data_IF_619956761402
#
_entry.id   IF_619956761402
#
_cell.length_a   1.000
_cell.length_b   1.000
_cell.length_c   1.000
_cell.angle_alpha   90.00
_cell.angle_beta   90.00
_cell.angle_gamma   90.00
#
_symmetry.space_group_name_H-M   'P 1'
#
loop_
_entity.id
_entity.type
_entity.pdbx_description
1 polymer ?
#
# COMPACT_ATOMS: atom_id res chain seq x y z
N UNK A 1 -9.35 -11.83 -6.26
CA UNK A 1 -8.91 -10.69 -6.17
C UNK A 1 -9.22 -9.72 -4.68
N UNK A 2 -8.19 -9.34 -3.81
CA UNK A 2 -8.90 -8.35 -2.66
C UNK A 2 -9.03 -7.33 -3.41
N UNK A 3 -9.28 -6.35 -4.65
CA UNK A 3 -9.26 -5.39 -5.25
C UNK A 3 -10.88 -4.91 -5.73
N UNK A 4 -11.52 -6.50 -5.64
CA UNK A 4 -12.69 -6.42 -5.65
C UNK A 4 -13.79 -5.81 -4.40
N UNK A 5 -13.13 -5.89 -3.53
CA UNK A 5 -13.85 -6.27 -2.00
C UNK A 5 -13.50 -4.63 -1.15
N UNK A 6 -12.10 -4.25 -1.55
CA UNK A 6 -11.93 -2.84 -1.23
C UNK A 6 -12.20 -1.53 -2.53
N UNK A 7 -13.37 -1.51 -2.81
CA UNK A 7 -13.87 -0.65 -3.51
C UNK A 7 -15.12 0.64 -2.81
N UNK A 8 -15.07 1.42 -3.54
CA UNK A 8 -15.71 2.37 -3.26
C UNK A 8 -16.71 2.24 -1.99
N UNK A 9 -17.04 2.76 -0.89
CA UNK A 9 -17.95 2.48 0.13
C UNK A 9 -17.87 1.45 1.29
N UNK A 10 -16.44 0.56 0.59
CA UNK A 10 -16.67 -0.58 1.21
C UNK A 10 -16.20 -0.32 3.08
N UNK A 11 -16.88 -0.69 3.58
CA UNK A 11 -16.43 -0.25 5.29
C UNK A 11 -15.40 -1.40 6.02
N UNK A 12 -14.29 -1.38 6.31
CA UNK A 12 -13.36 -2.53 6.92
C UNK A 12 -13.02 -1.80 8.19
N UNK A 13 -13.22 -2.67 9.26
CA UNK A 13 -12.61 -2.76 10.51
C UNK A 13 -10.72 -2.97 10.40
N UNK A 14 -10.12 -2.62 11.25
CA UNK A 14 -8.53 -2.37 10.77
C UNK A 14 -7.70 -1.39 11.82
N UNK A 15 -6.88 -2.56 12.39
CA UNK A 15 -5.52 -1.38 13.57
C UNK A 15 -4.54 -1.38 12.52
N UNK A 16 -3.57 -0.12 12.28
CA UNK A 16 -2.56 -0.21 11.59
C UNK A 16 -1.68 -0.85 12.41
N UNK A 17 -0.80 -1.99 12.26
CA UNK A 17 0.36 -2.35 12.84
C UNK A 17 1.47 -1.12 13.42
N UNK A 18 2.10 -1.03 14.56
CA UNK A 18 2.72 -0.55 15.26
C UNK A 18 3.68 -0.56 14.19
N UNK A 19 4.27 1.16 13.81
CA UNK A 19 5.57 1.22 13.60
C UNK A 19 6.86 0.52 14.44
N UNK A 20 7.42 -0.39 13.82
CA UNK A 20 8.28 -0.51 14.18
C UNK A 20 9.93 -0.01 14.62
N UNK A 21 10.07 0.58 15.96
CA UNK A 21 11.20 1.58 15.92
C UNK A 21 12.46 0.55 15.41
N UNK A 22 13.09 0.80 14.55
CA UNK A 22 14.82 0.10 14.23
C UNK A 22 15.61 1.37 14.32
N UNK A 23 16.78 0.70 13.95
CA UNK A 23 17.93 1.57 13.69
C UNK A 23 17.72 2.09 11.79
N UNK A 24 18.13 3.40 11.60
CA UNK A 24 18.02 3.80 10.40
C UNK A 24 19.13 3.93 9.74
N UNK A 25 19.78 2.77 8.89
CA UNK A 25 21.01 2.42 8.84
C UNK A 25 20.79 1.91 7.16
N UNK A 26 19.52 1.89 6.40
CA UNK A 26 19.45 1.78 4.95
C UNK A 26 19.25 0.39 4.71
N UNK A 27 19.19 -0.55 5.53
CA UNK A 27 19.43 -1.93 5.27
C UNK A 27 17.61 -2.40 4.46
N UNK A 28 17.82 -3.56 3.71
CA UNK A 28 17.35 -4.03 3.17
C UNK A 28 16.29 -5.36 3.94
N UNK A 29 15.19 -5.26 4.90
CA UNK A 29 14.71 -6.20 6.10
C UNK A 29 13.77 -6.80 5.89
N UNK A 30 13.84 -8.25 6.14
CA UNK A 30 11.76 -9.14 6.19
C UNK A 30 11.16 -8.05 6.78
N UNK A 31 10.23 -7.82 6.70
CA UNK A 31 8.88 -7.40 7.44
C UNK A 31 8.46 -8.03 8.52
N UNK A 32 8.55 -7.58 9.85
CA UNK A 32 8.31 -8.82 10.86
C UNK A 32 7.36 -8.35 11.97
N UNK A 33 5.83 -7.82 11.23
CA UNK A 33 5.16 -7.44 12.29
C UNK A 33 3.98 -8.37 11.53
N UNK A 34 3.56 -9.33 12.51
CA UNK A 34 2.27 -10.10 11.99
C UNK A 34 0.83 -8.75 12.00
N UNK A 35 0.08 -8.61 10.73
CA UNK A 35 -0.76 -7.78 10.86
C UNK A 35 -2.19 -8.32 12.00
N UNK A 36 -2.81 -7.17 12.30
CA UNK A 36 -4.11 -7.16 12.61
C UNK A 36 -4.60 -7.65 11.56
N UNK A 37 -5.80 -8.26 11.95
CA UNK A 37 -6.72 -8.80 10.41
C UNK A 37 -7.45 -7.78 9.84
N UNK A 38 -7.45 -7.49 8.60
CA UNK A 38 -8.56 -6.52 8.04
C UNK A 38 -9.42 -7.42 7.80
N UNK A 39 -10.61 -6.69 8.22
CA UNK A 39 -12.28 -7.25 8.34
C UNK A 39 -12.95 -6.66 7.22
N UNK A 40 -13.78 -7.01 6.59
CA UNK A 40 -15.14 -6.64 5.70
C UNK A 40 -15.48 -6.79 6.65
N UNK A 41 -16.73 -5.35 7.14
CA UNK A 41 -17.74 -5.03 7.82
C UNK A 41 -18.71 -4.38 7.13
N UNK A 42 -19.17 -4.16 5.90
CA UNK A 42 -20.01 -3.89 5.09
C UNK A 42 -19.60 -3.37 4.58
N UNK A 43 -20.97 -2.53 3.30
CA UNK A 43 -20.72 -1.71 2.41
C UNK A 43 -21.98 -0.59 3.09
N UNK A 44 -21.60 0.53 2.64
CA UNK A 44 -22.92 1.75 2.97
C UNK A 44 -23.24 1.90 1.42
N UNK A 45 -24.33 0.84 0.98
CA UNK A 45 -24.72 1.38 -0.34
C UNK A 45 -25.09 2.57 -1.22
N UNK A 46 -25.55 3.58 -0.15
CA UNK A 46 -26.21 4.95 -0.65
C UNK A 46 -24.83 5.46 -1.72
N UNK A 47 -25.58 5.11 -3.03
CA UNK A 47 -24.63 5.52 -4.30
C UNK A 47 -24.64 6.98 -4.17
N UNK A 48 -23.13 6.88 -3.71
CA UNK A 48 -22.45 8.29 -3.88
C UNK A 48 -22.45 8.28 -5.34
N UNK A 49 -22.87 9.42 -5.69
CA UNK A 49 -23.08 9.95 -7.00
C UNK A 49 -22.15 11.29 -7.22
N UNK A 50 -20.56 10.60 -8.14
CA UNK A 50 -19.68 11.85 -7.92
C UNK A 50 -18.36 10.97 -8.65
N UNK A 51 -17.37 11.26 -8.19
CA UNK A 51 -15.76 11.27 -8.34
C UNK A 51 -15.61 9.70 -8.71
N UNK A 52 -16.29 8.94 -6.98
CA UNK A 52 -15.56 7.69 -7.00
C UNK A 52 -16.96 6.67 -7.88
N UNK A 53 -16.93 6.18 -8.71
CA UNK A 53 -17.87 5.33 -9.63
C UNK A 53 -17.56 3.73 -9.03
N UNK A 54 -18.71 3.37 -8.33
CA UNK A 54 -19.03 1.77 -8.39
C UNK A 54 -18.46 1.14 -9.53
N UNK A 55 -17.72 0.43 -9.69
CA UNK A 55 -17.37 -0.91 -10.40
C UNK A 55 -18.96 -1.64 -10.37
N UNK A 56 -18.77 -2.00 -11.88
CA UNK A 56 -20.37 -2.71 -12.37
C UNK A 56 -20.58 -4.05 -11.29
N UNK A 57 -19.68 -4.59 -11.06
CA UNK A 57 -19.53 -5.95 -10.10
C UNK A 57 -18.21 -5.57 -8.72
N UNK A 58 -19.60 -5.82 -7.61
CA UNK A 58 -19.07 -5.60 -6.40
C UNK A 58 -18.61 -6.73 -5.76
N UNK A 59 -18.04 -7.68 -5.59
CA UNK A 59 -17.96 -8.90 -4.69
C UNK A 59 -18.03 -8.67 -3.38
N UNK A 60 -19.57 -9.10 -3.03
CA UNK A 60 -20.00 -8.89 -1.52
C UNK A 60 -19.16 -9.90 -0.61
N UNK A 61 -17.98 -9.49 -0.14
CA UNK A 61 -17.64 -10.06 0.91
C UNK A 61 -18.52 -10.25 2.33
N UNK A 62 -18.59 -12.03 2.95
CA UNK A 62 -19.58 -11.75 3.93
C UNK A 62 -18.96 -10.72 5.01
N UNK A 63 -20.05 -10.62 5.97
CA UNK A 63 -19.62 -9.71 6.85
C UNK A 63 -18.88 -10.00 7.90
N UNK A 64 -18.20 -9.30 8.41
CA UNK A 64 -16.82 -9.65 9.62
C UNK A 64 -15.91 -11.05 8.69
N UNK A 65 -16.19 -11.12 7.30
CA UNK A 65 -14.72 -12.36 7.07
C UNK A 65 -13.29 -11.02 6.86
N UNK A 66 -12.53 -11.87 7.16
CA UNK A 66 -11.28 -11.65 7.29
C UNK A 66 -10.70 -11.15 5.40
N UNK A 67 -10.33 -10.09 5.34
CA UNK A 67 -9.58 -9.95 3.72
C UNK A 67 -8.10 -10.53 3.67
N UNK A 68 -7.78 -11.32 2.85
CA UNK A 68 -6.77 -12.29 2.85
C UNK A 68 -5.93 -11.16 2.21
N UNK A 69 -4.74 -11.27 3.07
CA UNK A 69 -3.21 -10.13 2.62
C UNK A 69 -2.20 -10.87 3.27
N UNK A 70 -1.29 -10.81 2.81
CA UNK A 70 0.31 -10.35 3.58
C UNK A 70 0.14 -8.84 3.44
N UNK A 71 1.16 -8.82 4.89
CA UNK A 71 0.94 -7.43 5.31
C UNK A 71 2.71 -6.91 5.01
N UNK A 72 3.03 -5.54 4.37
CA UNK A 72 4.34 -5.16 3.94
C UNK A 72 4.28 -4.12 4.83
N UNK A 73 5.19 -4.25 6.31
CA UNK A 73 5.79 -3.07 7.65
C UNK A 73 6.10 -1.71 6.62
N UNK A 74 5.82 -0.76 6.86
CA UNK A 74 6.88 0.59 7.12
C UNK A 74 7.83 0.27 7.97
N UNK A 75 9.33 0.32 7.66
CA UNK A 75 10.01 0.69 8.58
C UNK A 75 11.10 1.51 8.08
N UNK A 76 10.94 2.88 9.36
CA UNK A 76 11.40 3.76 9.26
C UNK A 76 13.04 3.70 8.88
N UNK A 77 13.02 4.41 7.50
CA UNK A 77 15.19 4.71 7.26
C UNK A 77 15.84 3.33 6.94
N UNK A 78 14.68 2.53 6.51
CA UNK A 78 14.54 0.93 5.82
C UNK A 78 14.12 0.50 4.80
N UNK A 79 14.39 -0.34 3.93
CA UNK A 79 13.57 -1.07 2.88
C UNK A 79 12.97 -2.62 3.69
N UNK A 80 11.61 -2.56 3.93
CA UNK A 80 11.51 -3.27 4.36
C UNK A 80 10.94 -4.28 3.02
N UNK A 81 10.60 -5.88 2.92
CA UNK A 81 10.29 -6.40 2.38
C UNK A 81 9.12 -8.07 2.73
N UNK A 82 8.54 -8.38 2.19
CA UNK A 82 7.74 -9.60 1.71
C UNK A 82 7.35 -10.40 0.99
N UNK A 83 7.35 -12.15 1.24
CA UNK A 83 7.00 -12.83 -0.10
C UNK A 83 5.56 -12.55 -1.15
N UNK A 84 5.86 -12.29 -2.17
CA UNK A 84 4.54 -12.29 -2.40
C UNK A 84 3.96 -14.04 -3.28
N UNK A 85 3.22 -14.45 -2.17
CA UNK A 85 2.80 -15.46 -2.45
C UNK A 85 1.21 -14.98 -2.74
N UNK A 86 0.80 -14.55 -1.86
CA UNK A 86 -1.23 -13.47 -1.83
C UNK A 86 -0.64 -12.20 -2.16
N UNK A 87 -2.03 -11.31 -2.80
CA UNK A 87 -1.91 -10.20 -2.78
C UNK A 87 -1.13 -9.15 -0.56
N UNK A 88 -0.93 -8.01 -1.17
CA UNK A 88 -0.04 -7.56 -0.06
C UNK A 88 -0.04 -6.35 -0.01
N UNK A 89 -0.83 -5.84 1.10
CA UNK A 89 -1.24 -4.37 1.53
C UNK A 89 0.10 -3.63 2.36
N UNK A 90 0.06 -2.60 2.18
CA UNK A 90 0.66 -1.95 3.01
C UNK A 90 0.01 -1.17 4.39
N UNK A 91 0.73 -0.62 5.17
CA UNK A 91 0.79 0.53 6.03
C UNK A 91 0.35 1.50 5.25
N UNK A 92 -0.17 2.96 6.42
CA UNK A 92 -0.20 4.32 5.17
C UNK A 92 0.99 4.92 5.00
N UNK A 93 0.67 5.52 3.90
CA UNK A 93 1.22 6.27 2.63
C UNK A 93 1.58 6.99 2.78
N UNK A 94 2.47 7.86 2.91
CA UNK A 94 2.74 9.55 2.75
C UNK A 94 3.60 10.04 1.53
N UNK A 95 3.98 8.88 1.03
CA UNK A 95 4.56 8.84 -0.54
C UNK A 95 5.93 7.88 -0.95
N UNK A 96 5.82 7.00 0.11
CA UNK A 96 7.15 5.96 -0.07
C UNK A 96 7.25 5.02 -1.67
N UNK A 97 7.85 4.98 -2.10
CA UNK A 97 7.78 4.03 -3.21
C UNK A 97 7.75 2.72 -2.62
N UNK A 98 6.72 1.66 -3.24
CA UNK A 98 6.72 0.49 -3.39
C UNK A 98 7.15 -0.55 -4.36
N UNK A 99 7.42 -1.11 -4.37
CA UNK A 99 8.13 -1.41 -5.30
C UNK A 99 7.95 -3.45 -5.70
N UNK A 100 7.95 -4.07 -6.61
CA UNK A 100 8.14 -5.43 -6.88
C UNK A 100 8.85 -6.26 -7.74
N UNK A 101 9.61 -7.40 -7.32
CA UNK A 101 10.82 -7.96 -7.83
C UNK A 101 11.57 -9.23 -7.20
N UNK A 102 11.96 -10.00 -8.30
CA UNK A 102 12.78 -11.39 -7.79
C UNK A 102 14.24 -10.85 -6.82
N UNK A 103 14.13 -10.81 -5.67
CA UNK A 103 15.17 -11.23 -4.92
C UNK A 103 14.93 -12.56 -3.89
N UNK A 104 16.15 -12.71 -3.67
CA UNK A 104 16.98 -13.94 -3.23
C UNK A 104 16.10 -15.40 -3.42
N UNK A 105 15.89 -15.31 -5.04
CA UNK A 105 15.46 -16.55 -5.89
C UNK A 105 13.69 -16.05 -5.57
N UNK A 106 13.30 -15.33 -5.28
CA UNK A 106 11.51 -15.25 -5.21
C UNK A 106 11.09 -14.20 -5.19
N UNK A 107 9.81 -14.07 -5.63
CA UNK A 107 9.27 -12.75 -5.73
C UNK A 107 8.92 -12.12 -4.71
N UNK A 108 9.14 -11.22 -4.28
CA UNK A 108 9.17 -9.91 -2.99
C UNK A 108 8.37 -8.78 -3.48
N UNK A 109 7.45 -8.06 -2.58
CA UNK A 109 7.11 -6.98 -2.39
C UNK A 109 8.12 -5.93 -1.70
N UNK A 110 8.10 -4.53 -1.69
CA UNK A 110 9.28 -3.69 -1.20
C UNK A 110 8.57 -2.86 -0.31
N UNK A 111 8.86 -2.19 0.30
CA UNK A 111 8.44 -0.91 1.10
C UNK A 111 9.59 0.26 1.42
N UNK A 112 9.72 0.93 0.42
CA UNK A 112 10.98 2.01 1.13
C UNK A 112 10.99 2.86 1.88
N UNK A 113 11.36 2.62 3.31
CA UNK A 113 10.85 3.65 4.66
C UNK A 113 11.89 4.70 4.54
N UNK A 114 11.34 6.05 4.22
CA UNK A 114 11.97 7.15 3.79
C UNK A 114 11.61 7.91 5.28
N UNK A 115 12.39 8.59 5.66
CA UNK A 115 12.25 9.87 7.24
C UNK A 115 12.37 11.10 6.96
N UNK A 116 12.24 11.93 7.55
CA UNK A 116 12.68 13.58 7.70
C UNK A 116 14.30 13.73 8.00
N UNK A 117 15.37 12.89 8.20
CA UNK A 117 16.35 13.06 7.57
C UNK A 117 16.82 12.81 6.62
N UNK A 118 17.61 13.50 5.61
CA UNK A 118 18.11 13.25 4.22
C UNK A 118 19.14 12.16 4.39
N UNK A 119 19.75 12.20 5.24
CA UNK A 119 21.26 11.49 5.07
C UNK A 119 20.84 9.88 4.75
N UNK A 120 19.80 9.86 5.74
CA UNK A 120 19.20 8.35 6.66
C UNK A 120 18.46 8.25 5.06
N UNK A 121 17.52 9.12 4.46
CA UNK A 121 17.17 8.80 3.04
C UNK A 121 17.97 8.19 1.74
N UNK A 122 19.52 9.03 1.82
CA UNK A 122 19.97 8.83 0.70
C UNK A 122 20.69 7.25 1.09
N UNK A 123 21.00 7.03 2.18
CA UNK A 123 21.72 5.53 2.25
C UNK A 123 20.68 4.79 2.07
N UNK A 124 19.30 4.78 2.71
CA UNK A 124 18.06 4.19 2.16
C UNK A 124 18.22 3.93 0.23
N UNK A 125 18.33 5.09 -0.27
CA UNK A 125 18.08 5.31 -1.45
C UNK A 125 19.22 4.06 -2.28
N UNK A 126 20.38 4.70 -1.87
CA UNK A 126 21.71 4.08 -2.56
C UNK A 126 21.60 2.12 -2.42
N UNK A 127 21.09 2.21 -1.16
CA UNK A 127 21.19 0.52 -0.99
C UNK A 127 20.19 -0.28 -1.79
N UNK A 128 18.99 0.18 -1.83
CA UNK A 128 18.01 -0.35 -2.81
C UNK A 128 18.06 -0.06 -4.21
N UNK A 129 18.80 0.79 -4.49
CA UNK A 129 19.26 1.17 -5.47
C UNK A 129 20.02 -0.12 -6.00
N UNK A 130 21.43 -0.48 -5.33
CA UNK A 130 22.19 -1.37 -5.54
C UNK A 130 21.55 -2.79 -5.32
N UNK A 131 20.85 -3.08 -4.57
CA UNK A 131 20.17 -4.20 -4.61
C UNK A 131 18.73 -4.76 -5.42
N UNK A 132 18.49 -3.89 -6.36
CA UNK A 132 17.09 -3.44 -7.16
C UNK A 132 17.01 -4.26 -8.07
N UNK A 133 15.83 -5.61 -8.34
CA UNK A 133 15.98 -6.51 -9.34
C UNK A 133 16.05 -6.13 -10.35
N UNK A 134 16.47 -7.05 -11.41
CA UNK A 134 16.28 -6.73 -12.98
C UNK A 134 14.94 -6.75 -13.40
N UNK A 135 14.20 -7.20 -13.33
CA UNK A 135 12.90 -7.39 -13.15
C UNK A 135 11.78 -6.47 -12.61
N UNK A 136 12.45 -5.65 -11.44
CA UNK A 136 11.88 -4.69 -10.82
C UNK A 136 10.99 -3.94 -11.65
N UNK A 137 9.82 -3.74 -10.72
CA UNK A 137 8.44 -2.66 -11.14
C UNK A 137 8.18 -2.11 -9.81
N UNK A 138 7.63 -0.85 -9.63
CA UNK A 138 6.92 -0.28 -8.72
C UNK A 138 5.65 1.19 -9.14
N UNK A 139 5.54 1.92 -8.07
CA UNK A 139 4.74 2.84 -7.98
C UNK A 139 4.76 3.84 -6.88
N UNK A 140 4.20 4.84 -6.51
CA UNK A 140 3.95 5.85 -5.58
C UNK A 140 2.71 6.15 -5.33
N UNK A 141 2.16 5.27 -4.26
CA UNK A 141 0.55 5.15 -4.18
C UNK A 141 0.05 6.60 -4.17
N UNK A 142 0.68 7.40 -3.16
CA UNK A 142 0.30 8.97 -2.80
C UNK A 142 0.10 9.57 -4.30
N UNK A 143 1.01 9.60 -5.27
CA UNK A 143 0.82 10.22 -6.88
C UNK A 143 -0.92 10.06 -6.79
N UNK A 144 -1.49 9.10 -6.83
CA UNK A 144 -2.40 8.33 -7.46
C UNK A 144 -3.55 9.33 -7.29
N UNK A 145 -3.56 9.99 -5.90
CA UNK A 145 -5.15 10.91 -5.47
C UNK A 145 -4.16 12.35 -5.37
N UNK A 146 -5.06 13.21 -6.28
CA UNK A 146 -4.96 14.62 -6.00
C UNK A 146 -5.01 15.24 -4.50
N UNK A 147 -4.75 16.41 -3.74
CA UNK A 147 -5.26 16.92 -2.85
C UNK A 147 -6.68 17.10 -2.91
N UNK A 148 -7.58 17.79 -4.32
CA UNK A 148 -8.65 17.85 -4.19
C UNK A 148 -9.91 16.71 -3.98
N UNK A 149 -9.09 15.22 -4.56
CA UNK A 149 -10.25 14.21 -4.72
C UNK A 149 -10.12 13.62 -2.97
N UNK A 150 -8.84 13.84 -1.99
CA UNK A 150 -9.33 13.54 -0.98
C UNK A 150 -9.62 14.73 0.14
N UNK A 151 -9.64 16.13 -0.52
CA UNK A 151 -10.62 17.34 0.70
C UNK A 151 -12.41 16.75 0.02
N UNK A 152 -12.51 15.73 -0.97
CA UNK A 152 -14.18 15.95 -1.56
C UNK A 152 -14.10 14.78 -0.57
N UNK A 153 -13.57 14.05 -0.04
CA UNK A 153 -14.30 13.15 0.88
C UNK A 153 -14.88 13.38 2.07
N UNK A 154 -14.46 15.06 2.70
CA UNK A 154 -15.34 15.69 3.80
C UNK A 154 -14.63 14.74 4.83
N UNK A 155 -13.63 14.07 4.96
CA UNK A 155 -12.93 13.61 5.79
C UNK A 155 -11.45 13.05 6.08
N UNK A 156 -10.87 13.15 7.44
CA UNK A 156 -9.52 12.26 7.61
C UNK A 156 -9.29 11.46 6.74
N UNK A 157 -7.85 11.20 5.82
CA UNK A 157 -7.81 10.32 4.44
C UNK A 157 -6.67 9.64 4.79
N UNK A 158 -6.49 8.36 4.41
CA UNK A 158 -5.07 7.80 4.63
C UNK A 158 -5.14 7.29 3.34
N UNK A 159 -3.75 6.91 2.90
CA UNK A 159 -3.72 5.78 1.49
C UNK A 159 -3.23 4.62 1.99
N UNK A 160 -3.39 3.33 1.37
CA UNK A 160 -2.86 2.23 1.78
C UNK A 160 -2.21 1.96 -0.23
N UNK A 161 -0.96 0.79 0.19
CA UNK A 161 -1.08 0.38 -1.56
C UNK A 161 -1.25 -1.40 -1.65
N UNK A 162 -2.09 -1.39 -2.63
CA UNK A 162 -2.13 -2.88 -3.06
C UNK A 162 -1.17 -3.58 -4.10
N UNK A 163 -0.57 -4.54 -4.03
CA UNK A 163 0.50 -5.47 -4.62
C UNK A 163 -0.72 -6.45 -4.90
N UNK A 164 -1.02 -6.95 -6.37
CA UNK A 164 -2.09 -8.13 -6.81
C UNK A 164 -0.65 -9.55 -6.55
N UNK A 165 -1.46 -10.54 -6.13
CA UNK A 165 -0.59 -11.53 -6.62
C UNK A 165 -0.18 -11.99 -8.09
N UNK A 166 -1.40 -11.02 -8.71
CA UNK A 166 -0.86 -11.03 -10.20
C UNK A 166 -0.10 -10.03 -10.72
N UNK A 167 0.31 -9.29 -10.04
CA UNK A 167 1.67 -8.09 -10.45
C UNK A 167 1.00 -6.66 -10.56
N UNK A 168 -0.37 -6.65 -10.29
CA UNK A 168 -1.11 -5.47 -10.37
C UNK A 168 -0.90 -4.42 -9.35
N UNK A 169 -0.74 -3.02 -9.41
CA UNK A 169 -0.16 -2.23 -8.57
C UNK A 169 -1.56 -1.09 -8.48
N UNK A 170 -2.07 -0.94 -6.96
CA UNK A 170 -3.54 -0.28 -6.82
C UNK A 170 -3.12 0.74 -5.62
N UNK A 171 -3.83 1.77 -5.46
CA UNK A 171 -3.70 2.67 -4.82
C UNK A 171 -4.98 2.81 -4.09
N UNK A 172 -5.16 2.96 -2.54
CA UNK A 172 -6.65 2.91 -1.86
C UNK A 172 -6.23 3.68 -0.90
N UNK A 173 -7.61 4.52 -1.15
CA UNK A 173 -7.99 5.95 -0.41
C UNK A 173 -8.39 5.05 0.88
N UNK A 174 -8.16 5.38 1.91
CA UNK A 174 -9.34 5.08 3.27
C UNK A 174 -9.75 6.35 4.31
N UNK A 175 -10.63 6.30 4.42
CA UNK A 175 -10.99 7.63 5.20
C UNK A 175 -11.77 7.10 6.39
N UNK A 176 -11.70 7.87 7.44
CA UNK A 176 -12.23 7.67 8.82
C UNK A 176 -13.84 7.29 9.01
N UNK A 177 -13.64 6.68 9.97
CA UNK A 177 -15.09 6.53 10.39
C UNK A 177 -15.31 5.88 11.90
N UNK A 178 -14.41 6.27 12.52
CA UNK A 178 -14.38 5.66 14.14
C UNK A 178 -12.79 5.19 14.07
N UNK A 179 -12.60 4.69 15.25
CA UNK A 179 -11.93 3.66 16.14
C UNK A 179 -11.57 2.62 15.25
N UNK A 180 -10.23 2.98 14.35
CA UNK A 180 -9.97 1.50 13.53
C UNK A 180 -11.08 1.26 12.60
N UNK A 181 -11.74 1.82 12.38
CA UNK A 181 -13.03 1.48 11.57
C UNK A 181 -12.46 2.72 10.07
N UNK A 182 -12.77 2.22 8.66
CA UNK A 182 -12.53 3.02 7.93
C UNK A 182 -13.82 2.76 6.48
N UNK A 183 -13.83 3.82 5.64
CA UNK A 183 -14.35 3.49 4.53
C UNK A 183 -13.81 3.16 3.61
N UNK A 184 -13.56 2.55 2.52
CA UNK A 184 -12.98 2.73 0.66
C UNK A 184 -13.47 4.00 0.31
N UNK A 185 -12.23 5.48 0.02
CA UNK A 185 -12.64 6.22 -0.50
C UNK A 185 -12.36 6.19 -2.02
N UNK A 186 -11.61 5.19 -2.59
CA UNK A 186 -11.47 4.79 -3.43
C UNK A 186 -10.57 4.06 -3.91
N UNK A 187 -10.32 3.08 -5.43
CA UNK A 187 -9.62 2.28 -5.31
C UNK A 187 -8.95 2.78 -6.97
N UNK A 188 -7.86 2.94 -7.47
CA UNK A 188 -7.14 3.35 -8.77
C UNK A 188 -6.36 2.34 -9.14
N UNK A 189 -6.08 2.12 -9.92
CA UNK A 189 -5.16 0.82 -10.53
C UNK A 189 -3.94 2.27 -11.20
N UNK A 190 -2.75 1.72 -10.44
CA UNK A 190 -1.30 2.67 -10.83
C UNK A 190 -0.78 1.41 -12.25
N UNK A 191 -0.62 2.09 -13.19
CA UNK A 191 0.80 1.90 -14.34
C UNK A 191 1.91 1.82 -13.30
N UNK A 192 2.96 0.41 -13.81
CA UNK A 192 4.08 0.09 -12.88
C UNK A 192 5.19 1.19 -13.69
N UNK A 193 5.80 1.61 -13.00
CA UNK A 193 7.34 2.33 -13.09
C UNK A 193 7.99 1.07 -13.65
N UNK A 194 8.71 1.14 -14.75
CA UNK A 194 9.84 -0.32 -14.97
C UNK A 194 11.43 0.35 -14.33
N UNK A 195 11.98 -0.38 -14.16
CA UNK A 195 13.38 -0.45 -13.22
C UNK A 195 14.05 0.74 -13.96
N UNK A 196 14.55 1.05 -15.10
CA UNK A 196 15.05 2.52 -16.08
C UNK A 196 14.76 3.49 -14.77
N UNK A 197 13.18 3.97 -14.99
CA UNK A 197 12.61 4.73 -14.47
C UNK A 197 12.24 4.72 -13.03
N UNK A 198 12.55 3.98 -12.26
CA UNK A 198 12.92 3.43 -10.65
C UNK A 198 14.26 4.13 -10.44
N UNK A 199 15.22 3.31 -11.19
CA UNK A 199 16.60 4.26 -11.08
C UNK A 199 16.98 5.49 -11.10
N UNK A 200 16.33 6.08 -12.26
CA UNK A 200 16.17 7.80 -12.40
C UNK A 200 15.91 7.95 -11.18
N UNK A 201 14.79 7.59 -10.26
CA UNK A 201 13.91 8.62 -9.20
C UNK A 201 15.07 8.00 -7.69
N UNK A 202 15.76 7.23 -8.10
CA UNK A 202 16.43 6.43 -6.66
C UNK A 202 17.95 6.93 -6.94
N UNK A 203 18.61 7.98 -7.61
CA UNK A 203 19.53 9.06 -7.76
C UNK A 203 19.31 9.81 -6.62
#
# INVERSE_FOLDING_TARGET
MIEHALVADAKIRWQKPNTVAQQQNGAIVQSVSAASTMRYIGSNQQQRRGLFRRPARVYQMPLNSPIPHNWLDYIPGRTAYVAQGTDVLTGFMSGCLIARGTYQGGMRVFHMGTVENQVVNNQVKTTFRAALPNDATGFYPADAWSVAERAATNKATDIIALVTSAGGFFSILLCHDGVGEYFVGGIKKVPPIHRPALLARLA
#
